data_IF_299429260793
#
_entry.id   IF_299429260793
#
_cell.length_a   1.000
_cell.length_b   1.000
_cell.length_c   1.000
_cell.angle_alpha   90.00
_cell.angle_beta   90.00
_cell.angle_gamma   90.00
#
_symmetry.space_group_name_H-M   'P 1'
#
loop_
_entity.id
_entity.type
_entity.pdbx_description
1 polymer ?
#
# COMPACT_ATOMS: atom_id res chain seq x y z
N UNK A 1 -12.11 -11.21 15.55
CA UNK A 1 -10.56 -11.78 15.70
C UNK A 1 -9.25 -10.67 15.23
N UNK A 2 -8.94 -9.99 16.47
CA UNK A 2 -7.95 -8.43 15.83
C UNK A 2 -6.65 -9.64 14.88
N UNK A 3 -6.39 -8.94 13.87
CA UNK A 3 -5.56 -9.68 12.51
C UNK A 3 -4.38 -8.77 13.46
N UNK A 4 -3.18 -10.00 13.58
CA UNK A 4 -1.55 -9.04 14.03
C UNK A 4 -1.07 -7.98 13.30
N UNK A 5 -0.86 -6.93 14.20
CA UNK A 5 -0.16 -5.98 13.44
C UNK A 5 0.94 -5.75 12.92
N UNK A 6 1.28 -6.89 12.66
CA UNK A 6 2.45 -7.18 11.32
C UNK A 6 1.90 -9.46 11.02
N UNK A 7 1.88 -9.20 9.69
CA UNK A 7 1.92 -10.30 9.09
C UNK A 7 2.78 -10.56 8.66
N UNK A 8 3.93 -12.37 8.59
CA UNK A 8 4.77 -12.61 7.91
C UNK A 8 4.40 -12.64 6.45
N UNK A 9 5.03 -11.95 5.66
CA UNK A 9 4.90 -12.14 4.03
C UNK A 9 5.52 -13.04 3.87
N UNK A 10 5.45 -13.07 2.07
CA UNK A 10 6.59 -14.71 1.84
C UNK A 10 5.75 -15.64 1.61
N UNK A 11 6.16 -16.56 1.00
CA UNK A 11 6.05 -17.93 0.81
C UNK A 11 6.26 -18.73 1.88
N UNK A 12 5.69 -19.61 2.07
CA UNK A 12 5.45 -20.74 3.64
C UNK A 12 5.41 -21.74 3.11
N UNK A 13 6.23 -23.04 3.68
CA UNK A 13 6.04 -24.07 3.09
C UNK A 13 4.52 -25.31 4.09
N UNK A 14 3.95 -25.81 3.72
CA UNK A 14 2.40 -26.26 4.36
C UNK A 14 2.82 -27.02 5.94
N UNK A 15 3.89 -27.79 5.48
CA UNK A 15 3.83 -28.26 6.50
C UNK A 15 4.37 -27.72 7.93
N UNK A 16 4.88 -26.09 7.93
CA UNK A 16 5.37 -25.32 9.30
C UNK A 16 4.14 -24.71 9.46
N UNK A 17 2.63 -24.87 9.11
CA UNK A 17 1.11 -24.15 9.52
C UNK A 17 0.75 -24.68 10.68
N UNK A 18 0.19 -24.06 12.10
CA UNK A 18 -0.26 -24.86 12.50
C UNK A 18 -1.52 -25.48 11.84
N UNK A 19 -1.99 -26.48 13.34
CA UNK A 19 -3.32 -27.13 12.32
C UNK A 19 -4.04 -27.20 13.40
N UNK A 20 -5.58 -27.23 12.78
CA UNK A 20 -6.92 -27.33 13.26
C UNK A 20 -6.99 -28.46 13.97
N UNK A 21 -8.54 -28.32 15.04
CA UNK A 21 -8.84 -29.96 15.37
C UNK A 21 -9.19 -31.02 14.61
N UNK A 22 -9.12 -30.79 13.02
CA UNK A 22 -9.24 -31.85 12.29
C UNK A 22 -8.04 -32.33 11.81
N UNK A 23 -6.36 -31.48 12.09
CA UNK A 23 -5.39 -31.70 11.51
C UNK A 23 -4.93 -31.32 9.94
N UNK A 24 -6.23 -30.29 9.80
CA UNK A 24 -5.48 -29.90 8.72
C UNK A 24 -4.53 -28.14 8.84
N UNK A 25 -4.12 -28.10 7.82
CA UNK A 25 -3.57 -26.86 8.08
C UNK A 25 -4.26 -25.24 8.25
N UNK A 26 -3.98 -24.84 8.89
CA UNK A 26 -4.63 -23.55 9.20
C UNK A 26 -4.04 -22.12 8.08
N UNK A 27 -5.48 -21.69 7.41
CA UNK A 27 -5.28 -20.87 6.57
C UNK A 27 -4.61 -19.46 7.76
N UNK A 28 -3.11 -18.82 6.73
CA UNK A 28 -2.49 -17.50 7.33
C UNK A 28 -2.97 -16.27 7.59
N UNK A 29 -4.92 -16.24 7.12
CA UNK A 29 -5.37 -14.78 7.06
C UNK A 29 -6.59 -15.55 8.15
N UNK A 30 -7.71 -16.30 7.99
CA UNK A 30 -8.65 -16.62 8.70
C UNK A 30 -8.53 -17.66 9.92
N UNK A 31 -7.12 -18.65 9.99
CA UNK A 31 -7.16 -19.03 10.88
C UNK A 31 -7.72 -21.00 11.01
N UNK A 32 -9.00 -20.32 9.77
CA UNK A 32 -9.99 -21.50 9.79
C UNK A 32 -8.75 -22.70 8.77
N UNK A 33 -9.40 -24.05 9.20
CA UNK A 33 -8.68 -24.63 8.36
C UNK A 33 -9.31 -25.00 6.82
N UNK A 34 -7.86 -25.26 6.04
CA UNK A 34 -7.74 -25.31 4.67
C UNK A 34 -8.88 -26.37 4.05
N UNK A 35 -9.79 -26.45 4.27
CA UNK A 35 -10.64 -27.57 3.35
C UNK A 35 -10.45 -28.47 2.13
N UNK A 36 -10.18 -27.02 1.35
CA UNK A 36 -9.87 -27.42 -0.56
C UNK A 36 -9.02 -27.91 -0.33
N UNK A 37 -8.90 -29.15 -0.93
CA UNK A 37 -7.59 -30.03 -1.42
C UNK A 37 -6.42 -29.40 -2.14
N UNK A 38 -6.75 -28.37 -2.93
CA UNK A 38 -5.94 -27.79 -4.27
C UNK A 38 -5.63 -26.51 -3.27
N UNK A 39 -5.87 -26.20 -2.11
CA UNK A 39 -4.82 -24.90 -1.97
C UNK A 39 -4.17 -25.72 -0.38
N UNK A 40 -3.66 -24.43 0.26
CA UNK A 40 -2.03 -25.34 0.66
C UNK A 40 -2.11 -24.33 1.94
N UNK A 41 -2.12 -23.00 1.91
CA UNK A 41 -1.68 -21.68 2.78
C UNK A 41 -2.63 -20.92 2.95
N UNK A 42 -4.22 -20.68 2.60
CA UNK A 42 -5.52 -19.72 2.08
C UNK A 42 -5.98 -20.50 2.14
N UNK A 43 -7.19 -20.35 2.45
CA UNK A 43 -8.79 -21.22 2.10
C UNK A 43 -9.66 -20.87 1.45
N UNK A 44 -8.69 -19.15 0.99
CA UNK A 44 -10.08 -18.59 -0.37
C UNK A 44 -9.03 -17.64 -0.96
N UNK A 45 -9.24 -17.26 -2.24
CA UNK A 45 -8.76 -16.47 -2.79
C UNK A 45 -9.33 -14.48 -2.17
N UNK A 46 -10.08 -14.34 -1.30
CA UNK A 46 -10.48 -13.36 -0.55
C UNK A 46 -9.48 -13.26 0.52
N UNK A 47 -8.84 -14.46 1.33
CA UNK A 47 -7.52 -14.89 2.32
C UNK A 47 -6.21 -14.26 1.38
N UNK A 48 -6.21 -14.85 0.34
CA UNK A 48 -5.16 -14.64 -0.15
C UNK A 48 -4.98 -12.70 -0.38
N UNK A 49 -5.96 -12.39 -0.87
CA UNK A 49 -5.70 -10.79 -1.13
C UNK A 49 -5.63 -9.98 0.29
N UNK A 50 -6.29 -9.87 1.34
CA UNK A 50 -6.82 -9.51 2.32
C UNK A 50 -4.95 -10.18 3.14
N UNK A 51 -4.66 -10.67 2.96
CA UNK A 51 -3.17 -10.98 3.03
C UNK A 51 -1.98 -10.44 2.64
N UNK A 52 -2.20 -10.45 1.50
CA UNK A 52 -1.10 -10.09 0.38
C UNK A 52 -1.37 -8.04 0.46
N UNK A 53 -2.64 -7.67 0.78
CA UNK A 53 -2.88 -6.34 0.84
C UNK A 53 -1.77 -6.13 2.17
N UNK A 54 -1.88 -7.15 3.27
CA UNK A 54 -1.02 -6.60 4.22
C UNK A 54 0.65 -6.66 4.28
N UNK A 55 0.67 -7.40 3.72
CA UNK A 55 1.98 -7.73 3.71
C UNK A 55 2.95 -7.84 2.22
N UNK A 56 2.35 -7.68 1.24
CA UNK A 56 2.91 -6.99 -0.18
C UNK A 56 2.81 -5.60 -0.25
N UNK A 57 3.79 -4.82 -0.47
CA UNK A 57 3.37 -3.37 -0.76
C UNK A 57 4.28 -3.17 -2.27
N UNK A 58 3.86 -3.75 -3.06
CA UNK A 58 4.02 -3.93 -4.29
C UNK A 58 2.02 -4.09 -4.62
N UNK A 59 1.84 -5.45 -4.19
CA UNK A 59 0.79 -5.62 -4.51
C UNK A 59 -0.61 -4.29 -4.35
N UNK A 60 -0.52 -4.25 -2.74
CA UNK A 60 -0.94 -2.96 -2.10
C UNK A 60 -1.21 -1.73 -3.22
N UNK A 61 0.43 -1.42 -3.53
CA UNK A 61 0.42 0.00 -4.87
C UNK A 61 -0.82 -0.41 -5.99
N UNK A 62 -0.72 -1.61 -6.32
CA UNK A 62 -1.22 -2.00 -7.69
C UNK A 62 -2.72 -2.00 -7.67
N UNK A 63 -3.19 -2.51 -6.24
CA UNK A 63 -5.02 -2.37 -5.71
C UNK A 63 -5.42 -0.34 -5.54
N UNK A 64 -4.35 0.27 -4.78
CA UNK A 64 -5.02 1.21 -5.16
C UNK A 64 -4.69 1.67 -6.23
N UNK A 65 -3.85 1.85 -6.94
CA UNK A 65 -4.05 2.40 -8.88
C UNK A 65 -5.04 1.87 -9.41
N UNK A 66 -5.34 0.50 -9.20
CA UNK A 66 -6.37 0.13 -10.06
C UNK A 66 -7.38 0.38 -9.72
N UNK A 67 -7.69 0.86 -8.68
CA UNK A 67 -8.69 1.91 -7.91
C UNK A 67 -8.79 3.21 -8.33
N UNK A 68 -7.79 3.91 -7.83
CA UNK A 68 -7.79 5.37 -8.65
C UNK A 68 -7.23 5.92 -9.82
N UNK A 69 -6.69 5.12 -10.16
CA UNK A 69 -5.83 4.96 -11.77
C UNK A 69 -4.85 6.46 -11.41
N UNK A 70 -4.08 6.60 -10.55
CA UNK A 70 -2.79 7.24 -9.99
C UNK A 70 -3.60 8.93 -9.92
N UNK A 71 -4.22 9.31 -9.97
CA UNK A 71 -5.52 10.73 -9.47
C UNK A 71 -5.00 10.63 -8.01
N UNK A 72 -4.73 11.85 -7.74
CA UNK A 72 -4.56 12.56 -6.27
C UNK A 72 -5.99 13.07 -5.82
N UNK A 73 -6.25 11.94 -4.67
CA UNK A 73 -7.07 12.45 -4.27
C UNK A 73 -7.37 13.71 -3.21
N UNK A 74 -6.33 15.00 -3.30
CA UNK A 74 -6.72 15.97 -2.78
C UNK A 74 -6.47 16.89 -3.72
N UNK A 75 -5.96 16.96 -4.86
CA UNK A 75 -5.56 18.06 -5.93
C UNK A 75 -6.00 17.87 -7.09
N UNK A 76 -6.11 16.16 -7.32
CA UNK A 76 -6.83 15.84 -8.76
C UNK A 76 -6.17 15.49 -9.74
N UNK A 77 -4.46 16.39 -9.24
CA UNK A 77 -3.66 15.93 -10.27
C UNK A 77 -3.43 14.24 -10.70
N UNK A 78 -3.45 14.21 -12.36
CA UNK A 78 -2.90 13.23 -12.79
C UNK A 78 -1.34 12.99 -13.00
N UNK A 79 -1.20 12.22 -11.98
CA UNK A 79 0.47 11.89 -11.58
C UNK A 79 0.93 10.67 -12.44
N UNK A 80 0.33 10.05 -13.42
CA UNK A 80 0.62 9.46 -14.71
C UNK A 80 0.51 9.97 -16.14
N UNK A 81 -0.27 10.93 -16.21
CA UNK A 81 -0.23 11.91 -17.52
C UNK A 81 1.16 13.06 -17.58
N UNK A 82 0.98 13.51 -15.74
CA UNK A 82 2.30 14.26 -15.59
C UNK A 82 3.82 13.43 -15.14
N UNK A 83 3.67 12.34 -15.11
CA UNK A 83 5.14 11.64 -15.05
C UNK A 83 5.93 11.25 -16.92
N UNK A 84 4.44 11.00 -17.72
CA UNK A 84 5.08 10.82 -18.78
C UNK A 84 5.51 12.05 -19.60
N UNK A 85 4.85 13.15 -19.58
CA UNK A 85 4.93 14.71 -19.83
C UNK A 85 6.65 15.05 -19.25
N UNK A 86 7.03 15.18 -17.89
CA UNK A 86 8.05 15.01 -17.60
C UNK A 86 9.40 14.40 -17.76
N UNK A 87 8.99 13.10 -18.61
CA UNK A 87 9.86 12.16 -19.15
C UNK A 87 10.12 12.66 -20.24
N UNK A 88 9.49 13.29 -20.98
CA UNK A 88 9.81 14.31 -22.43
C UNK A 88 10.33 15.35 -22.41
N UNK A 89 9.90 16.47 -21.33
CA UNK A 89 10.65 17.42 -21.08
C UNK A 89 11.96 17.31 -20.97
N UNK A 90 12.32 18.58 -21.06
CA UNK A 90 14.02 19.15 -21.43
C UNK A 90 14.04 20.26 -20.88
N UNK A 91 15.30 20.72 -20.48
CA UNK A 91 15.84 21.81 -19.80
C UNK A 91 15.28 22.76 -18.68
N UNK A 92 15.14 23.90 -18.59
CA UNK A 92 14.53 24.35 -17.71
C UNK A 92 12.97 23.82 -17.09
N UNK A 93 12.59 23.76 -17.99
CA UNK A 93 10.99 23.07 -17.66
C UNK A 93 10.87 21.71 -17.17
N UNK A 94 11.98 20.77 -17.34
CA UNK A 94 12.14 19.67 -16.70
C UNK A 94 12.69 20.21 -15.80
N UNK A 95 13.76 20.94 -15.24
CA UNK A 95 14.56 21.10 -13.92
C UNK A 95 12.99 21.42 -12.77
N UNK A 96 11.99 22.46 -13.65
CA UNK A 96 10.85 23.18 -12.96
C UNK A 96 10.25 21.74 -12.13
N UNK A 97 9.74 20.85 -13.59
CA UNK A 97 9.05 19.86 -12.77
C UNK A 97 9.58 18.56 -12.15
N UNK A 98 10.51 18.43 -12.28
CA UNK A 98 10.98 17.90 -11.58
C UNK A 98 11.13 18.87 -9.66
N UNK A 99 11.88 19.81 -9.83
CA UNK A 99 12.12 20.12 -8.69
C UNK A 99 10.46 20.43 -7.95
N UNK A 100 8.88 20.41 -8.33
CA UNK A 100 7.83 20.27 -7.81
C UNK A 100 7.69 19.01 -7.22
N UNK A 101 7.98 17.80 -7.60
CA UNK A 101 7.80 17.00 -7.20
C UNK A 101 9.34 16.19 -6.28
N UNK A 102 10.11 17.33 -6.18
CA UNK A 102 11.42 16.91 -5.20
C UNK A 102 11.78 16.09 -5.50
N UNK A 103 12.22 15.64 -7.16
CA UNK A 103 12.88 14.80 -7.39
C UNK A 103 14.21 15.52 -8.17
N UNK A 104 15.40 14.46 -8.20
CA UNK A 104 16.33 14.96 -8.58
C UNK A 104 16.84 14.52 -9.99
N UNK A 105 16.36 13.43 -10.09
CA UNK A 105 16.37 13.09 -11.60
C UNK A 105 14.60 11.41 -11.75
N UNK A 106 14.17 11.59 -13.37
CA UNK A 106 13.13 11.09 -13.67
C UNK A 106 13.07 9.78 -12.81
N UNK A 107 14.19 9.00 -12.93
CA UNK A 107 14.57 7.70 -12.62
C UNK A 107 14.77 7.57 -11.14
N UNK A 108 14.59 8.88 -10.34
CA UNK A 108 14.19 8.40 -8.77
C UNK A 108 13.54 7.65 -8.26
N UNK A 109 12.41 8.20 -8.22
CA UNK A 109 11.49 7.21 -8.71
C UNK A 109 10.80 6.48 -9.40
N UNK A 110 9.95 5.69 -9.43
CA UNK A 110 8.83 4.80 -10.30
C UNK A 110 7.69 5.50 -10.64
N UNK A 111 6.90 6.16 -9.64
CA UNK A 111 5.74 6.89 -10.01
C UNK A 111 5.89 8.38 -9.17
N UNK A 112 5.19 9.30 -9.21
CA UNK A 112 4.74 10.56 -8.88
C UNK A 112 3.83 10.69 -7.90
N UNK A 113 3.34 9.88 -7.21
CA UNK A 113 2.18 9.44 -5.88
C UNK A 113 2.66 8.13 -5.20
N UNK A 114 2.04 8.26 -4.35
CA UNK A 114 2.42 7.27 -2.92
C UNK A 114 0.88 6.83 -2.59
N UNK A 115 0.41 5.90 -1.82
CA UNK A 115 -0.42 5.18 -0.81
C UNK A 115 -0.35 5.83 -0.01
N UNK A 116 -1.34 6.23 0.33
CA UNK A 116 -1.40 7.16 1.49
C UNK A 116 -2.60 6.98 2.73
N UNK A 117 -2.38 6.91 3.90
CA UNK A 117 -3.19 6.60 5.03
C UNK A 117 -4.64 7.55 4.95
N UNK A 118 -5.53 7.33 4.38
CA UNK A 118 -7.06 8.46 5.16
C UNK A 118 -6.85 9.31 6.98
N UNK A 119 -6.99 7.37 7.62
CA UNK A 119 -6.95 8.02 8.75
C UNK A 119 -5.02 7.11 9.19
N UNK A 120 -3.98 7.51 9.53
CA UNK A 120 -3.32 7.58 9.80
C UNK A 120 -2.94 6.21 10.95
N UNK A 121 -1.75 5.75 10.61
CA UNK A 121 -1.75 4.18 12.11
C UNK A 121 -1.42 4.76 13.12
N UNK A 122 -0.63 5.79 13.35
CA UNK A 122 -0.47 6.57 14.36
C UNK A 122 -2.21 7.16 15.24
N UNK A 123 -2.38 7.40 14.46
CA UNK A 123 -3.64 8.25 15.24
C UNK A 123 -4.89 6.76 15.11
N UNK A 124 -4.64 5.60 15.28
CA UNK A 124 -5.24 4.32 15.37
C UNK A 124 -6.11 3.58 13.88
N UNK A 125 -5.81 4.53 12.96
CA UNK A 125 -6.03 4.09 11.51
C UNK A 125 -5.55 2.65 11.18
N UNK A 126 -6.39 1.65 10.31
CA UNK A 126 -6.15 0.13 9.69
C UNK A 126 -4.89 0.54 8.90
N UNK A 127 -3.81 -0.69 9.19
CA UNK A 127 -2.51 -0.58 8.75
C UNK A 127 -2.83 -0.83 6.92
N UNK A 128 -3.69 -1.58 6.24
CA UNK A 128 -3.68 -1.77 5.01
C UNK A 128 -4.72 -2.16 4.18
N UNK A 129 -6.41 -1.70 5.15
CA UNK A 129 -7.55 -2.19 4.35
C UNK A 129 -7.44 -0.67 3.17
N UNK A 130 -7.90 -1.45 1.79
CA UNK A 130 -8.06 -0.59 0.46
C UNK A 130 -8.79 0.78 1.21
N UNK A 131 -9.57 0.98 1.72
CA UNK A 131 -10.89 1.95 2.12
C UNK A 131 -10.37 2.95 2.96
N UNK A 132 -9.30 2.39 3.81
CA UNK A 132 -8.23 3.77 4.28
C UNK A 132 -7.25 3.59 3.50
N UNK A 133 -6.95 3.72 2.66
CA UNK A 133 -5.91 4.39 1.73
C UNK A 133 -6.36 5.13 0.58
N UNK A 134 -5.54 6.33 0.14
CA UNK A 134 -6.14 7.26 -1.06
C UNK A 134 -4.65 7.30 -1.60
N UNK A 135 -4.42 7.57 -2.66
CA UNK A 135 -3.71 7.76 -3.95
C UNK A 135 -3.30 9.56 -3.46
N UNK A 136 -1.81 9.56 -2.89
CA UNK A 136 -1.60 11.15 -3.23
C UNK A 136 -0.46 11.80 -4.09
N UNK A 137 -0.09 12.40 -4.89
CA UNK A 137 0.97 12.87 -5.40
C UNK A 137 1.87 13.12 -4.49
N UNK A 138 3.36 13.08 -4.96
CA UNK A 138 4.66 13.33 -3.95
C UNK A 138 4.42 14.70 -3.04
N UNK A 139 4.32 16.01 -3.50
CA UNK A 139 3.86 17.06 -3.19
C UNK A 139 2.73 17.10 -1.96
N UNK A 140 1.64 16.86 -2.10
CA UNK A 140 -0.10 16.23 -1.44
C UNK A 140 0.85 15.43 -0.24
N UNK A 141 1.54 14.43 -0.77
CA UNK A 141 1.55 13.47 0.59
C UNK A 141 2.97 13.82 1.73
N UNK A 142 4.13 15.29 0.67
CA UNK A 142 4.53 15.34 1.86
C UNK A 142 3.89 16.28 2.49
N UNK A 143 3.15 17.31 2.39
CA UNK A 143 1.99 18.06 3.49
C UNK A 143 1.28 17.34 4.28
N UNK A 144 0.69 15.90 4.24
CA UNK A 144 0.01 15.20 4.72
C UNK A 144 1.00 14.44 5.51
N UNK A 145 2.22 14.40 5.69
CA UNK A 145 3.25 13.40 6.54
C UNK A 145 4.01 14.82 7.70
N UNK A 146 3.96 15.92 6.94
CA UNK A 146 4.33 17.37 7.55
C UNK A 146 3.02 17.65 9.01
N UNK A 147 2.07 17.52 8.40
CA UNK A 147 0.74 17.97 9.25
C UNK A 147 0.57 16.69 10.37
N UNK A 148 0.71 15.86 9.95
CA UNK A 148 0.73 13.93 10.75
C UNK A 148 1.58 14.76 12.17
N UNK A 149 3.18 15.03 11.75
CA UNK A 149 4.28 14.87 12.19
C UNK A 149 4.08 16.23 13.82
N UNK A 150 3.36 17.11 13.19
CA UNK A 150 3.06 18.53 13.36
C UNK A 150 1.77 18.12 15.10
N UNK A 151 0.91 17.16 14.64
CA UNK A 151 -0.27 16.84 15.19
C UNK A 151 0.65 15.57 16.41
N UNK A 152 1.40 14.78 16.17
CA UNK A 152 1.80 13.47 17.27
C UNK A 152 2.80 14.29 17.88
N UNK A 153 3.28 15.97 17.59
CA UNK A 153 4.22 16.33 18.58
C UNK A 153 3.22 16.94 19.38
N UNK A 154 1.93 17.12 19.34
CA UNK A 154 1.05 18.59 20.31
C UNK A 154 0.61 17.01 21.28
N UNK A 155 0.48 15.95 21.08
CA UNK A 155 -0.05 14.82 21.63
C UNK A 155 0.84 14.00 22.64
N UNK A 156 2.31 14.26 22.45
CA UNK A 156 3.06 13.74 23.07
C UNK A 156 3.48 14.87 24.40
#
# INVERSE_FOLDING_TARGET
MPVPRTLPGGRVEPHILARGPNGLPLCRWCDLEILAKRRRTFCSDYCVHQHRLRTDPGYLRDQVFARDRGLCALCQADTVAIYAALKRSRGAAREAGLSIYGMKTIHARRSLWDADHILPVAEGGGQCDLDNLRTLCLPCHREATAQLRLRLRRQA
#
